data_IF_252341195485
#
_entry.id   IF_252341195485
#
_cell.length_a   1.000
_cell.length_b   1.000
_cell.length_c   1.000
_cell.angle_alpha   90.00
_cell.angle_beta   90.00
_cell.angle_gamma   90.00
#
_symmetry.space_group_name_H-M   'P 1'
#
loop_
_entity.id
_entity.type
_entity.pdbx_description
1 polymer ?
#
# COMPACT_ATOMS: atom_id res chain seq x y z
N UNK A 1 9.97 -8.33 0.91
CA UNK A 1 10.64 -7.49 0.21
C UNK A 1 10.55 -6.43 -0.38
N UNK A 2 9.64 -5.95 -1.12
CA UNK A 2 9.25 -4.76 -1.67
C UNK A 2 8.96 -3.35 -0.61
N UNK A 3 7.87 -3.95 0.11
CA UNK A 3 7.85 -3.41 1.58
C UNK A 3 9.03 -2.74 2.28
N UNK A 4 9.96 -3.46 2.33
CA UNK A 4 11.23 -3.41 2.86
C UNK A 4 12.08 -1.99 1.89
N UNK A 5 12.64 -2.69 1.04
CA UNK A 5 12.74 -2.17 -0.28
C UNK A 5 12.15 -0.29 -0.32
N UNK A 6 10.82 -0.12 -0.13
CA UNK A 6 9.72 1.23 -0.03
C UNK A 6 10.26 1.76 1.07
N UNK A 7 10.72 1.64 2.27
CA UNK A 7 10.92 1.65 3.68
C UNK A 7 11.78 2.56 3.88
N UNK A 8 13.14 1.64 3.66
CA UNK A 8 14.34 1.55 3.01
C UNK A 8 14.56 3.08 1.89
N UNK A 9 14.01 2.73 0.62
CA UNK A 9 14.43 4.02 -0.29
C UNK A 9 15.40 3.56 -1.47
N UNK A 10 14.97 1.50 -1.44
CA UNK A 10 16.29 1.56 -2.15
C UNK A 10 16.18 1.64 -3.48
N UNK A 11 15.10 1.73 -4.24
CA UNK A 11 14.79 2.07 -5.01
C UNK A 11 14.19 3.30 -6.02
N UNK A 12 15.08 3.37 -6.76
CA UNK A 12 14.54 4.95 -7.45
C UNK A 12 12.97 4.95 -7.86
N UNK A 13 12.42 6.38 -7.22
CA UNK A 13 11.01 6.08 -7.62
C UNK A 13 9.86 6.99 -7.26
N UNK A 14 8.80 7.17 -7.60
CA UNK A 14 7.61 7.86 -6.39
C UNK A 14 7.83 7.67 -4.87
N UNK A 15 8.06 6.53 -4.16
CA UNK A 15 8.45 6.05 -2.47
C UNK A 15 9.49 6.85 -2.24
N UNK A 16 10.32 6.62 -2.88
CA UNK A 16 11.89 7.18 -3.04
C UNK A 16 12.21 9.08 -3.13
N UNK A 17 11.83 9.39 -4.09
CA UNK A 17 11.00 10.85 -4.49
C UNK A 17 10.21 11.64 -3.17
N UNK A 18 9.18 11.04 -3.04
CA UNK A 18 8.12 11.50 -1.59
C UNK A 18 8.82 11.25 -0.42
N UNK A 19 9.05 10.36 0.18
CA UNK A 19 9.54 9.57 1.60
C UNK A 19 8.32 8.56 1.51
N UNK A 20 7.78 7.96 1.07
CA UNK A 20 6.93 7.36 1.49
C UNK A 20 7.17 5.86 1.79
N UNK A 21 7.01 5.98 3.09
CA UNK A 21 7.96 4.73 4.05
C UNK A 21 7.41 4.01 4.98
N UNK A 22 5.54 4.60 4.99
CA UNK A 22 4.78 3.67 5.97
C UNK A 22 3.67 3.11 5.57
N UNK A 23 3.33 1.93 5.40
CA UNK A 23 2.44 0.95 5.26
C UNK A 23 0.97 1.23 5.94
N UNK A 24 0.16 1.62 5.59
CA UNK A 24 -0.72 2.02 6.01
C UNK A 24 -2.24 1.08 5.49
N UNK A 25 -1.92 0.07 4.52
CA UNK A 25 -2.83 -0.51 3.92
C UNK A 25 -2.63 -1.95 2.67
N UNK A 26 -3.09 -2.56 2.95
CA UNK A 26 -2.50 -4.04 1.66
C UNK A 26 -3.78 -4.75 2.08
N UNK A 27 -3.48 -5.25 1.20
CA UNK A 27 -4.76 -6.62 0.65
C UNK A 27 -4.28 -7.79 0.17
N UNK A 28 -4.63 -9.27 0.84
CA UNK A 28 -3.54 -10.43 0.33
C UNK A 28 -4.84 -11.06 -0.80
N UNK A 29 -3.52 -11.43 -1.83
CA UNK A 29 -4.77 -12.01 -2.94
C UNK A 29 -4.43 -13.23 -3.28
N UNK A 30 -5.43 -14.73 -4.03
CA UNK A 30 -4.86 -15.93 -3.81
C UNK A 30 -3.85 -15.31 -5.55
N UNK A 31 -4.65 -15.16 -6.62
CA UNK A 31 -3.89 -14.93 -7.60
C UNK A 31 -3.21 -13.95 -7.96
N UNK A 32 -2.42 -13.97 -8.75
CA UNK A 32 -1.81 -12.80 -9.27
C UNK A 32 -2.74 -11.96 -10.37
N UNK A 33 -3.94 -12.09 -10.99
CA UNK A 33 -4.89 -11.38 -11.74
C UNK A 33 -5.74 -10.80 -10.95
N UNK A 34 -5.92 -11.40 -9.91
CA UNK A 34 -6.87 -10.81 -9.15
C UNK A 34 -6.23 -9.47 -8.12
N UNK A 35 -4.88 -9.61 -8.05
CA UNK A 35 -3.96 -8.75 -7.15
C UNK A 35 -3.69 -7.54 -8.10
N UNK A 36 -3.57 -7.73 -9.63
CA UNK A 36 -3.66 -6.50 -10.89
C UNK A 36 -4.56 -6.02 -10.94
N UNK A 37 -5.68 -6.85 -10.97
CA UNK A 37 -7.31 -6.50 -11.48
C UNK A 37 -7.52 -5.37 -10.28
N UNK A 38 -6.99 -5.58 -8.60
CA UNK A 38 -7.50 -4.93 -7.62
C UNK A 38 -6.79 -3.46 -7.64
N UNK A 39 -5.67 -3.28 -8.36
CA UNK A 39 -4.53 -2.46 -7.97
C UNK A 39 -4.97 -1.50 -8.98
N UNK A 40 -5.89 -2.10 -10.00
CA UNK A 40 -5.78 -1.23 -11.18
C UNK A 40 -7.35 -0.67 -10.80
N UNK A 41 -7.94 -1.31 -10.23
CA UNK A 41 -9.49 -0.24 -9.69
C UNK A 41 -8.93 0.85 -8.50
N UNK A 42 -7.87 0.05 -7.37
CA UNK A 42 -7.70 1.51 -6.67
C UNK A 42 -6.95 2.39 -7.33
N UNK A 43 -5.95 2.19 -8.20
CA UNK A 43 -5.74 3.41 -9.13
C UNK A 43 -6.63 4.38 -9.76
N UNK A 44 -7.36 4.22 -10.78
CA UNK A 44 -8.49 4.66 -11.19
C UNK A 44 -9.79 5.05 -10.09
N UNK A 45 -9.71 4.59 -9.10
CA UNK A 45 -10.42 5.13 -8.17
C UNK A 45 -10.33 6.69 -7.42
N UNK A 46 -11.40 7.02 -6.85
CA UNK A 46 -10.88 8.03 -6.16
C UNK A 46 -10.72 7.89 -4.90
N UNK A 47 -9.69 9.64 -4.38
CA UNK A 47 -8.74 9.82 -3.33
C UNK A 47 -9.98 9.26 -1.69
N UNK A 48 -11.04 9.98 -1.82
CA UNK A 48 -12.49 9.48 -0.58
C UNK A 48 -11.99 7.88 -0.72
N UNK A 49 -12.43 7.10 -1.88
CA UNK A 49 -12.38 5.81 -1.86
C UNK A 49 -11.20 4.79 -1.57
N UNK A 50 -9.86 5.49 -1.19
CA UNK A 50 -8.94 5.31 -0.65
C UNK A 50 -8.45 5.51 0.75
N UNK A 51 -9.04 6.76 0.65
CA UNK A 51 -9.32 6.54 2.59
C UNK A 51 -10.17 5.91 3.64
N UNK A 52 -11.39 5.82 2.81
CA UNK A 52 -12.23 4.71 3.36
C UNK A 52 -11.75 3.24 3.61
N UNK A 53 -11.15 2.95 2.62
CA UNK A 53 -10.40 2.01 3.05
C UNK A 53 -9.49 1.58 4.13
N UNK A 54 -8.60 2.71 3.59
CA UNK A 54 -7.51 2.91 5.29
C UNK A 54 -7.96 3.04 6.36
N UNK A 55 -9.18 3.49 6.50
CA UNK A 55 -9.70 4.06 8.04
C UNK A 55 -10.78 3.34 8.37
N UNK A 56 -11.37 2.21 7.71
CA UNK A 56 -11.65 1.30 7.33
C UNK A 56 -11.35 -0.30 8.57
N UNK A 57 -10.17 -0.28 8.00
CA UNK A 57 -8.70 -1.28 8.57
C UNK A 57 -7.81 -0.97 9.81
N UNK A 58 -7.59 0.07 9.29
CA UNK A 58 -6.59 1.16 10.38
C UNK A 58 -6.38 2.86 10.21
N UNK A 59 -7.68 2.71 11.07
CA UNK A 59 -8.36 4.23 11.62
C UNK A 59 -7.17 4.92 11.95
N UNK A 60 -6.58 3.92 12.92
CA UNK A 60 -4.99 5.16 13.68
C UNK A 60 -3.76 5.36 12.78
N UNK A 61 -4.27 5.01 11.23
CA UNK A 61 -3.28 5.25 10.40
C UNK A 61 -1.81 4.76 11.09
N UNK A 62 -1.92 3.20 11.60
CA UNK A 62 -0.87 3.00 11.90
C UNK A 62 0.32 1.97 11.21
N UNK A 63 1.55 2.29 11.46
CA UNK A 63 2.96 1.59 10.23
C UNK A 63 2.05 0.09 10.28
N UNK A 64 1.55 -0.73 9.05
CA UNK A 64 1.36 -2.25 8.88
C UNK A 64 2.68 -2.61 8.62
N UNK A 65 3.74 -2.18 8.43
CA UNK A 65 5.20 -2.59 8.06
C UNK A 65 5.58 -4.35 8.80
N UNK A 66 5.11 -3.90 10.13
CA UNK A 66 5.46 -4.70 11.24
C UNK A 66 4.34 -6.08 11.45
N UNK A 67 3.25 -5.96 10.57
CA UNK A 67 2.31 -7.22 10.09
C UNK A 67 2.67 -7.70 9.30
N UNK A 68 3.54 -7.90 8.63
CA UNK A 68 3.89 -8.64 7.16
C UNK A 68 4.69 -9.73 7.61
N UNK A 69 3.83 -10.98 7.57
CA UNK A 69 4.26 -12.18 7.99
C UNK A 69 5.49 -12.34 7.07
#
# INVERSE_FOLDING_TARGET
RRAFEHREGLVKGFSAKYGCKILVWYELHESMIEAITREKQLKAGSRAKKLALIEGLNPGWKDLYETLA
#
